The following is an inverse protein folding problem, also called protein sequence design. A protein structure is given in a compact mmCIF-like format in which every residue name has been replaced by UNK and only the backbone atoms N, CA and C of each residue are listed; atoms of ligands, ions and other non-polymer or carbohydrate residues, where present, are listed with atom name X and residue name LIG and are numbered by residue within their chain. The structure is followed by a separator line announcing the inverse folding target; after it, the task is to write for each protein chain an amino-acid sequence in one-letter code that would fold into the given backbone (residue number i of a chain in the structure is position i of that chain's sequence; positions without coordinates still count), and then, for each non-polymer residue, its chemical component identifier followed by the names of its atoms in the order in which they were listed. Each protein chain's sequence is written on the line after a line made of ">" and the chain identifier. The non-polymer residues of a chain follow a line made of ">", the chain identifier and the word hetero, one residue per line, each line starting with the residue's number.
data_IF_812181474905
#
_entry.id   IF_812181474905
#
_cell.length_a   1.000
_cell.length_b   1.000
_cell.length_c   1.000
_cell.angle_alpha   90.00
_cell.angle_beta   90.00
_cell.angle_gamma   90.00
#
_symmetry.space_group_name_H-M   'P 1'
#
loop_
_entity.id
_entity.type
_entity.pdbx_description
1 polymer ?
#
# COMPACT_ATOMS: atom_id res chain seq x y z
N UNK A 1 -30.04 14.79 33.41
CA UNK A 1 -30.91 14.35 32.17
C UNK A 1 -30.22 15.04 30.90
N UNK A 2 -29.91 13.82 29.99
CA UNK A 2 -29.44 14.39 28.87
C UNK A 2 -28.23 14.89 28.55
N UNK A 3 -26.82 14.48 27.80
CA UNK A 3 -26.80 13.76 26.87
C UNK A 3 -26.42 12.43 26.52
N UNK A 4 -26.91 11.53 26.25
CA UNK A 4 -26.73 10.04 25.85
C UNK A 4 -27.17 9.84 24.16
N UNK A 5 -26.67 8.93 23.88
CA UNK A 5 -26.86 9.16 21.87
C UNK A 5 -25.85 10.18 21.35
N UNK A 6 -25.18 10.06 20.90
CA UNK A 6 -25.36 8.94 19.50
C UNK A 6 -24.16 8.11 19.31
N UNK A 7 -23.42 7.08 19.47
CA UNK A 7 -23.05 6.16 18.87
C UNK A 7 -23.58 5.00 18.34
N UNK A 8 -23.97 5.76 16.99
CA UNK A 8 -24.68 4.31 15.97
C UNK A 8 -24.56 4.55 15.03
N UNK A 9 -23.92 3.33 14.54
CA UNK A 9 -23.68 3.06 12.77
C UNK A 9 -23.09 3.46 11.96
N UNK A 10 -21.44 3.41 12.43
CA UNK A 10 -20.93 3.03 10.62
C UNK A 10 -20.33 1.87 10.53
N UNK A 11 -21.01 0.52 11.16
CA UNK A 11 -20.27 -0.59 10.60
C UNK A 11 -20.74 -0.77 8.91
N UNK A 12 -20.08 -0.41 8.09
CA UNK A 12 -20.36 -0.65 6.95
C UNK A 12 -18.75 -1.46 6.69
N UNK A 13 -18.64 -2.49 7.83
CA UNK A 13 -17.73 -3.61 7.96
C UNK A 13 -17.94 -3.83 6.56
N UNK A 14 -16.36 -4.21 5.76
CA UNK A 14 -15.89 -5.44 4.91
C UNK A 14 -17.12 -6.26 4.74
N UNK A 15 -17.70 -6.63 3.65
CA UNK A 15 -18.94 -8.27 3.80
C UNK A 15 -17.91 -9.29 3.94
N UNK A 16 -17.95 -10.12 5.00
CA UNK A 16 -17.86 -11.17 5.54
C UNK A 16 -15.99 -10.85 5.97
N UNK A 17 -16.00 -10.71 6.65
CA UNK A 17 -14.12 -10.13 7.23
C UNK A 17 -13.81 -12.00 7.43
N UNK A 18 -14.28 -12.68 8.24
CA UNK A 18 -14.17 -14.10 8.30
C UNK A 18 -13.47 -14.91 6.82
N UNK A 19 -14.22 -14.73 6.02
CA UNK A 19 -13.68 -15.18 4.51
C UNK A 19 -12.70 -14.57 4.22
N UNK A 20 -12.77 -13.47 4.27
CA UNK A 20 -11.24 -12.53 4.13
C UNK A 20 -10.37 -12.96 4.83
N UNK A 21 -10.28 -13.01 5.75
CA UNK A 21 -9.33 -13.23 7.23
C UNK A 21 -8.64 -14.67 6.22
N UNK A 22 -9.38 -15.28 5.72
CA UNK A 22 -9.05 -16.80 5.94
C UNK A 22 -8.17 -16.91 4.58
N UNK A 23 -8.73 -16.02 3.41
CA UNK A 23 -8.94 -16.27 2.07
C UNK A 23 -6.92 -15.56 1.99
N UNK A 24 -6.25 -14.63 2.95
CA UNK A 24 -4.97 -13.79 3.13
C UNK A 24 -4.23 -14.96 4.05
N UNK A 25 -5.15 -15.34 4.62
CA UNK A 25 -4.35 -16.72 5.56
C UNK A 25 -3.42 -17.50 4.55
N UNK A 26 -4.39 -18.36 3.67
CA UNK A 26 -4.15 -18.83 2.44
C UNK A 26 -2.86 -18.88 1.23
N UNK A 27 -2.79 -16.99 1.54
CA UNK A 27 -2.08 -16.65 1.07
C UNK A 27 -0.17 -16.83 1.66
N UNK A 28 -0.52 -16.83 2.53
CA UNK A 28 1.18 -17.48 3.45
C UNK A 28 1.47 -19.00 2.82
N UNK A 29 3.02 -18.95 2.62
CA UNK A 29 3.48 -20.30 2.12
C UNK A 29 4.36 -20.61 3.45
N UNK A 30 4.45 -21.42 3.16
CA UNK A 30 5.92 -23.04 4.33
C UNK A 30 6.52 -21.96 4.65
N UNK A 31 7.65 -21.47 3.70
CA UNK A 31 8.00 -20.61 4.41
C UNK A 31 8.18 -19.16 4.85
N UNK A 32 7.27 -19.10 5.48
CA UNK A 32 6.17 -17.85 5.97
C UNK A 32 5.93 -16.55 5.30
N UNK A 33 6.30 -16.65 4.01
CA UNK A 33 6.18 -14.93 3.05
C UNK A 33 4.52 -15.69 2.73
N UNK A 34 4.27 -14.53 2.15
CA UNK A 34 3.15 -14.37 0.94
C UNK A 34 3.23 -14.27 -0.22
N UNK A 35 2.44 -14.84 -0.77
CA UNK A 35 2.36 -14.65 -2.54
C UNK A 35 0.78 -13.81 -2.96
N UNK A 36 0.72 -13.37 -4.13
CA UNK A 36 -0.23 -12.46 -4.94
C UNK A 36 -1.24 -13.23 -4.99
N UNK A 37 -1.23 -14.74 -5.39
CA UNK A 37 -2.22 -15.27 -6.41
C UNK A 37 -1.57 -16.88 -6.03
N UNK A 38 -2.68 -17.75 -6.07
CA UNK A 38 -2.12 -19.44 -6.23
C UNK A 38 -1.11 -19.31 -7.18
N UNK A 39 -0.07 -20.61 -6.61
CA UNK A 39 1.35 -21.24 -8.08
C UNK A 39 0.47 -22.20 -8.52
N UNK A 40 0.98 -21.77 -9.63
CA UNK A 40 0.88 -23.23 -10.46
C UNK A 40 0.82 -24.13 -10.73
N UNK A 41 0.26 -25.57 -10.66
CA UNK A 41 1.13 -26.68 -10.62
C UNK A 41 1.94 -27.07 -11.40
N UNK A 42 2.95 -27.37 -10.36
CA UNK A 42 4.32 -27.72 -10.98
C UNK A 42 5.14 -26.85 -11.03
N UNK A 43 4.74 -25.61 -9.88
CA UNK A 43 5.65 -24.31 -10.06
C UNK A 43 6.10 -24.21 -8.15
N UNK A 44 6.78 -23.74 -8.06
CA UNK A 44 7.01 -23.13 -6.73
C UNK A 44 6.78 -21.40 -6.36
N UNK A 45 6.10 -21.81 -5.20
CA UNK A 45 5.74 -20.10 -4.85
C UNK A 45 6.86 -19.49 -4.29
N UNK A 46 6.78 -18.26 -4.80
CA UNK A 46 8.07 -17.15 -5.10
C UNK A 46 7.35 -15.95 -4.12
N UNK A 47 7.63 -15.76 -2.37
CA UNK A 47 7.04 -14.91 -1.48
C UNK A 47 7.82 -14.03 -1.79
N UNK A 48 7.63 -13.03 -1.38
CA UNK A 48 8.75 -11.39 -1.07
C UNK A 48 8.27 -11.05 -0.48
N UNK A 49 9.11 -10.05 0.82
CA UNK A 49 8.61 -9.20 1.45
C UNK A 49 7.78 -7.96 1.19
N UNK A 50 7.57 -7.59 -0.54
CA UNK A 50 6.17 -6.90 -0.74
C UNK A 50 5.30 -7.49 -0.35
N UNK A 51 4.58 -8.72 -1.06
CA UNK A 51 3.66 -9.31 -0.52
C UNK A 51 3.43 -9.70 0.77
N UNK A 52 3.85 -9.73 1.51
CA UNK A 52 4.36 -10.70 3.27
C UNK A 52 3.94 -9.44 4.00
N UNK A 53 4.22 -8.40 3.79
CA UNK A 53 4.01 -6.96 3.96
C UNK A 53 2.46 -6.51 3.93
N UNK A 54 2.16 -6.97 2.74
CA UNK A 54 0.66 -6.38 2.29
C UNK A 54 -0.06 -7.52 2.69
N UNK A 55 -0.32 -9.13 3.15
CA UNK A 55 -0.55 -9.92 3.67
C UNK A 55 -1.04 -9.59 5.28
N UNK A 56 0.35 -9.05 5.80
CA UNK A 56 0.33 -8.60 7.32
C UNK A 56 -0.73 -7.53 7.45
N UNK A 57 -0.30 -6.47 6.72
CA UNK A 57 -1.37 -5.13 6.60
C UNK A 57 -3.01 -5.49 6.57
N UNK A 58 -3.25 -6.04 5.55
CA UNK A 58 -4.51 -6.68 5.02
C UNK A 58 -4.86 -7.62 6.13
N UNK A 59 -4.25 -8.15 6.53
CA UNK A 59 -4.88 -9.52 8.03
C UNK A 59 -5.31 -8.06 9.45
N UNK A 60 -3.81 -7.27 9.45
CA UNK A 60 -4.66 -6.58 10.46
C UNK A 60 -5.19 -5.36 10.54
N UNK A 61 -5.90 -4.87 8.87
CA UNK A 61 -7.01 -4.32 8.85
C UNK A 61 -8.45 -4.69 9.18
N UNK A 62 -8.21 -6.06 8.65
CA UNK A 62 -9.26 -7.03 8.92
C UNK A 62 -9.60 -7.88 10.69
N UNK A 63 -8.74 -7.53 11.06
CA UNK A 63 -8.58 -7.80 12.35
C UNK A 63 -8.01 -9.59 13.06
N UNK A 64 -7.94 -9.99 11.63
CA UNK A 64 -6.62 -11.17 11.66
C UNK A 64 -5.52 -10.84 11.80
N UNK A 65 -4.75 -12.77 11.84
CA UNK A 65 -3.34 -12.68 12.05
C UNK A 65 -2.32 -13.26 10.95
N UNK A 66 -1.30 -13.27 10.98
CA UNK A 66 -0.61 -14.37 10.00
C UNK A 66 -1.37 -15.90 10.70
N UNK A 67 -1.24 -17.20 9.67
CA UNK A 67 -1.10 -18.28 10.29
C UNK A 67 0.03 -18.51 10.36
N UNK A 68 1.14 -18.31 10.19
CA UNK A 68 2.45 -18.71 11.15
C UNK A 68 2.90 -17.23 11.15
N UNK A 69 3.16 -16.93 12.54
CA UNK A 69 4.29 -15.65 12.77
C UNK A 69 5.48 -15.81 13.03
N UNK A 70 5.38 -17.11 13.13
CA UNK A 70 6.95 -16.93 13.25
C UNK A 70 7.67 -17.44 12.34
N UNK A 71 7.06 -18.37 11.15
CA UNK A 71 7.58 -18.84 9.67
C UNK A 71 7.89 -16.99 9.44
N UNK A 72 6.86 -15.78 9.24
CA UNK A 72 7.12 -14.76 8.88
C UNK A 72 8.55 -14.00 9.47
N UNK A 73 8.94 -14.32 10.19
CA UNK A 73 10.37 -13.62 10.89
C UNK A 73 11.29 -14.55 10.75
N UNK A 74 11.22 -15.68 10.33
CA UNK A 74 12.05 -16.35 9.55
C UNK A 74 12.48 -16.33 8.62
N UNK A 75 11.33 -16.30 7.63
CA UNK A 75 11.36 -15.59 6.31
C UNK A 75 12.14 -13.86 5.88
N UNK A 76 11.66 -12.90 6.92
CA UNK A 76 12.30 -11.88 7.01
C UNK A 76 13.89 -11.91 7.28
N UNK A 77 14.09 -13.09 8.22
CA UNK A 77 15.71 -12.59 9.23
C UNK A 77 16.41 -13.16 7.51
N UNK A 78 15.87 -14.09 6.60
CA UNK A 78 16.20 -14.87 5.52
C UNK A 78 16.75 -13.93 4.48
N UNK A 79 16.28 -12.79 4.75
CA UNK A 79 15.62 -11.64 3.59
C UNK A 79 16.99 -10.44 4.21
N UNK A 80 17.61 -10.84 5.05
CA UNK A 80 18.52 -9.80 5.70
C UNK A 80 19.83 -9.94 5.30
N UNK A 81 20.94 -9.11 4.72
CA UNK A 81 22.32 -9.05 4.19
C UNK A 81 22.83 -8.47 4.98
N UNK A 82 23.97 -8.55 6.16
CA UNK A 82 24.60 -8.58 6.65
C UNK A 82 25.57 -7.65 6.41
N UNK A 83 26.25 -8.39 4.84
CA UNK A 83 27.32 -7.58 4.88
C UNK A 83 27.28 -6.34 4.49
N UNK A 84 25.86 -5.80 3.53
CA UNK A 84 25.64 -4.25 3.33
C UNK A 84 24.56 -3.56 3.98
N UNK A 85 24.33 -4.34 4.72
CA UNK A 85 23.08 -3.83 5.90
C UNK A 85 21.62 -3.68 5.26
N UNK A 86 21.17 -4.19 4.40
CA UNK A 86 19.82 -3.90 3.73
C UNK A 86 19.21 -5.17 3.53
N UNK A 87 18.01 -5.37 2.84
CA UNK A 87 17.03 -6.35 3.01
C UNK A 87 16.43 -6.88 1.45
N UNK A 88 16.83 -8.40 0.86
CA UNK A 88 16.38 -8.42 -0.33
C UNK A 88 14.66 -8.66 -0.53
N UNK A 89 14.40 -8.98 -1.54
CA UNK A 89 13.30 -8.60 -1.73
C UNK A 89 12.54 -10.87 -1.64
N UNK A 90 13.32 -11.50 -1.66
CA UNK A 90 13.40 -13.02 -0.68
C UNK A 90 14.95 -13.36 -0.62
N UNK A 91 15.15 -14.79 0.06
CA UNK A 91 16.44 -15.53 0.44
C UNK A 91 17.06 -15.54 -0.57
N UNK A 92 17.13 -15.13 -1.90
CA UNK A 92 17.72 -15.85 -3.14
C UNK A 92 18.29 -14.60 -4.01
N UNK A 93 17.44 -13.30 -3.44
CA UNK A 93 17.69 -11.70 -3.77
C UNK A 93 19.19 -11.14 -3.60
N UNK A 94 19.32 -10.13 -3.75
CA UNK A 94 19.88 -9.40 -3.70
C UNK A 94 19.33 -7.98 -2.94
N UNK A 95 20.08 -7.36 -1.99
CA UNK A 95 19.70 -6.32 -1.48
C UNK A 95 19.28 -5.18 -2.57
N UNK A 96 18.19 -4.96 -1.93
CA UNK A 96 17.41 -3.56 -2.44
C UNK A 96 16.80 -2.38 -2.11
N UNK A 97 16.51 -1.41 -1.95
CA UNK A 97 16.08 -0.01 -1.59
C UNK A 97 14.63 -0.40 -0.99
N UNK A 98 13.92 -0.81 -1.91
CA UNK A 98 12.46 -0.80 -1.85
C UNK A 98 12.59 -1.99 -0.70
N UNK A 99 12.94 -3.27 -1.01
CA UNK A 99 12.94 -4.33 -0.18
C UNK A 99 13.23 -4.32 1.24
N UNK A 100 14.69 -3.42 1.69
CA UNK A 100 15.01 -2.51 2.91
C UNK A 100 14.30 -1.79 3.33
N UNK A 101 13.31 -0.92 2.79
CA UNK A 101 12.27 -0.45 3.32
C UNK A 101 11.14 -0.78 3.98
N UNK A 102 10.81 -2.32 2.91
CA UNK A 102 9.72 -3.01 3.15
C UNK A 102 10.08 -4.08 4.69
N UNK A 103 11.38 -4.35 4.38
CA UNK A 103 11.78 -4.84 5.97
C UNK A 103 12.16 -4.76 7.12
N UNK A 104 12.14 -3.33 7.02
CA UNK A 104 12.41 -2.02 8.18
C UNK A 104 11.19 -2.31 8.99
N UNK A 105 9.80 -2.13 7.64
CA UNK A 105 8.54 -1.55 7.84
C UNK A 105 8.06 -2.93 8.54
N UNK A 106 8.04 -4.37 8.08
CA UNK A 106 8.02 -5.50 8.59
C UNK A 106 8.26 -5.77 10.25
N UNK A 107 9.45 -4.69 10.22
CA UNK A 107 10.06 -5.37 12.02
C UNK A 107 9.18 -4.27 12.95
N UNK A 108 8.78 -3.03 12.36
CA UNK A 108 8.32 -1.99 13.06
C UNK A 108 6.57 -2.69 13.34
N UNK A 109 5.87 -3.58 12.04
CA UNK A 109 4.35 -4.33 12.57
C UNK A 109 4.64 -5.72 13.49
N UNK A 110 5.61 -5.80 13.30
CA UNK A 110 5.60 -7.78 13.99
C UNK A 110 6.39 -6.53 15.50
N UNK A 111 6.33 -5.85 15.44
CA UNK A 111 7.26 -4.93 17.01
C UNK A 111 8.28 -5.86 17.55
N UNK A 112 9.47 -6.16 17.00
CA UNK A 112 10.43 -6.85 16.52
C UNK A 112 11.49 -5.81 17.21
N UNK A 113 12.58 -6.33 17.95
CA UNK A 113 13.72 -5.34 17.73
C UNK A 113 14.15 -4.89 16.94
N UNK A 114 14.67 -3.77 16.42
CA UNK A 114 15.18 -3.07 14.91
C UNK A 114 15.88 -1.96 15.30
N UNK A 115 17.11 -2.00 16.12
CA UNK A 115 17.63 -0.89 16.10
C UNK A 115 19.18 -1.03 15.72
N UNK A 116 19.30 -2.92 15.69
CA UNK A 116 20.61 -2.82 14.47
C UNK A 116 20.35 -3.02 12.81
N UNK A 117 19.12 -2.72 12.49
CA UNK A 117 18.57 -2.49 11.12
C UNK A 117 18.39 -1.22 10.73
N UNK A 118 17.84 -0.33 11.41
CA UNK A 118 17.03 0.67 10.89
C UNK A 118 18.38 1.58 10.70
N UNK A 119 19.33 1.72 11.16
CA UNK A 119 20.78 2.91 11.37
C UNK A 119 21.23 2.17 9.72
N UNK A 120 21.54 0.69 9.52
CA UNK A 120 22.41 0.13 8.12
C UNK A 120 21.13 0.41 7.46
N UNK A 121 20.24 0.42 7.57
CA UNK A 121 19.09 0.09 6.20
C UNK A 121 18.67 1.47 5.69
N UNK A 122 19.02 2.68 6.41
CA UNK A 122 18.65 3.79 6.06
C UNK A 122 20.01 4.64 5.66
N UNK A 123 20.80 4.41 6.21
CA UNK A 123 22.04 4.43 5.08
C UNK A 123 22.05 4.27 3.76
N UNK A 124 22.10 2.60 3.92
CA UNK A 124 22.00 1.48 2.42
C UNK A 124 21.16 2.12 1.87
N UNK A 125 19.92 2.86 1.94
CA UNK A 125 18.19 3.05 1.20
C UNK A 125 19.06 4.70 0.83
N UNK A 126 19.56 5.14 1.73
CA UNK A 126 20.34 7.08 1.70
C UNK A 126 21.59 6.92 0.05
N UNK A 127 21.80 5.95 0.29
CA UNK A 127 23.08 5.64 -0.65
C UNK A 127 22.39 5.14 -2.09
N UNK A 128 21.86 4.21 -2.30
CA UNK A 128 21.46 3.53 -3.47
C UNK A 128 20.10 3.71 -4.08
N UNK A 129 18.85 4.72 -3.29
CA UNK A 129 18.19 5.33 -3.66
C UNK A 129 18.06 5.60 -4.92
N UNK A 130 17.03 5.33 -5.93
CA UNK A 130 17.42 5.68 -7.68
C UNK A 130 16.45 5.84 -8.11
N UNK A 131 15.85 6.83 -8.86
CA UNK A 131 14.87 6.86 -9.54
C UNK A 131 13.23 7.07 -8.83
N UNK A 132 11.87 7.56 -9.53
CA UNK A 132 11.14 7.49 -8.57
C UNK A 132 10.10 6.35 -7.32
N UNK A 133 9.93 5.21 -8.49
CA UNK A 133 9.82 4.11 -7.64
C UNK A 133 10.48 3.34 -6.41
N UNK A 134 12.01 3.74 -6.26
CA UNK A 134 12.25 3.57 -5.44
C UNK A 134 12.30 4.64 -4.39
N UNK A 135 12.61 6.04 -4.67
CA UNK A 135 11.81 7.20 -3.71
C UNK A 135 10.69 6.81 -3.21
N UNK A 136 9.69 6.20 -4.07
CA UNK A 136 8.11 6.28 -3.27
C UNK A 136 8.08 5.35 -2.10
N UNK A 137 8.49 4.34 -2.26
CA UNK A 137 8.42 2.76 -1.47
C UNK A 137 9.62 3.51 -0.78
N UNK A 138 11.03 4.10 -0.70
CA UNK A 138 11.93 4.17 0.95
C UNK A 138 10.97 5.70 1.50
N UNK A 139 10.90 6.25 1.01
CA UNK A 139 9.73 7.68 1.69
C UNK A 139 8.93 7.08 2.65
N UNK A 140 8.38 5.68 2.27
CA UNK A 140 7.14 4.69 3.65
C UNK A 140 8.09 4.63 4.72
N UNK A 141 9.28 4.01 4.69
CA UNK A 141 9.52 3.74 6.05
C UNK A 141 10.36 5.18 6.22
N UNK A 142 11.00 5.66 5.87
CA UNK A 142 11.05 6.89 6.30
C UNK A 142 9.52 7.52 7.14
N UNK A 143 8.82 7.71 6.50
CA UNK A 143 7.63 8.61 7.46
C UNK A 143 7.37 7.21 8.25
N UNK A 144 6.89 6.36 8.23
CA UNK A 144 6.33 5.50 9.00
C UNK A 144 7.50 5.33 10.51
N UNK A 145 8.82 5.07 10.44
CA UNK A 145 9.83 5.02 11.58
C UNK A 145 10.03 6.73 11.64
N UNK A 146 9.49 7.69 11.28
CA UNK A 146 9.88 9.14 11.50
C UNK A 146 11.48 9.46 11.19
N UNK A 147 11.99 9.07 10.09
CA UNK A 147 13.05 9.42 10.35
C UNK A 147 14.13 10.15 8.69
N UNK A 148 14.39 11.00 8.81
CA UNK A 148 15.14 11.58 8.14
C UNK A 148 16.65 11.24 7.27
N UNK A 149 16.87 11.30 6.07
CA UNK A 149 18.23 10.97 5.39
C UNK A 149 19.12 12.32 4.55
N UNK A 150 20.14 12.28 4.32
CA UNK A 150 21.21 13.44 3.53
C UNK A 150 20.23 13.35 2.31
N UNK A 151 19.62 12.61 1.80
CA UNK A 151 19.82 12.61 -0.12
C UNK A 151 18.23 13.02 -0.51
N UNK A 152 17.37 13.51 1.02
CA UNK A 152 15.56 14.07 0.88
C UNK A 152 15.44 14.90 -0.61
N UNK A 153 16.38 15.89 -0.45
CA UNK A 153 16.73 17.04 -1.43
C UNK A 153 16.45 16.72 -2.72
N UNK A 154 17.62 15.65 -3.19
CA UNK A 154 17.85 15.15 -3.77
C UNK A 154 16.67 14.16 -4.51
N UNK A 155 15.75 13.67 -3.90
CA UNK A 155 15.14 12.78 -4.14
C UNK A 155 14.01 13.51 -4.43
N UNK A 156 13.20 14.66 -3.88
CA UNK A 156 12.42 16.01 -4.55
C UNK A 156 12.97 16.35 -5.82
N UNK A 157 13.69 16.82 -5.83
CA UNK A 157 14.42 17.28 -7.10
C UNK A 157 13.98 16.06 -8.33
N UNK A 158 14.29 14.79 -8.29
CA UNK A 158 13.49 14.06 -8.90
C UNK A 158 12.06 14.03 -8.88
N UNK A 159 11.18 14.30 -8.28
CA UNK A 159 10.02 14.65 -8.13
C UNK A 159 9.35 15.81 -8.87
N UNK A 160 9.99 17.10 -8.89
CA UNK A 160 9.83 18.26 -9.15
C UNK A 160 9.81 18.02 -10.66
N UNK A 161 11.25 17.78 -11.40
CA UNK A 161 11.61 17.16 -12.97
C UNK A 161 9.96 16.19 -13.63
N UNK A 162 8.94 15.83 -12.68
CA UNK A 162 7.97 14.78 -13.23
C UNK A 162 7.01 16.14 -12.97
N UNK A 163 6.95 17.25 -12.67
CA UNK A 163 5.81 17.92 -12.26
C UNK A 163 5.61 18.84 -13.80
N UNK A 164 4.14 18.57 -14.07
CA UNK A 164 3.25 19.20 -14.68
C UNK A 164 2.97 20.85 -14.33
N UNK A 165 3.08 22.13 -15.75
CA UNK A 165 3.09 23.03 -15.07
C UNK A 165 1.41 23.33 -13.87
N UNK A 166 0.77 22.26 -14.43
CA UNK A 166 -0.74 22.83 -13.48
C UNK A 166 -0.69 22.13 -12.33
N UNK A 167 0.51 21.54 -11.96
CA UNK A 167 1.02 20.78 -10.27
C UNK A 167 0.88 19.79 -10.24
N UNK A 168 -0.07 18.99 -11.39
CA UNK A 168 -0.66 17.61 -11.41
C UNK A 168 1.23 16.56 -11.96
N UNK A 169 0.36 15.52 -11.92
CA UNK A 169 1.58 14.43 -12.57
C UNK A 169 1.21 13.56 -13.77
N UNK A 170 1.76 12.69 -14.77
CA UNK A 170 1.45 12.11 -15.30
C UNK A 170 0.71 12.85 -16.82
N UNK A 171 0.38 11.92 -17.58
CA UNK A 171 -0.56 12.36 -18.42
C UNK A 171 -1.93 11.48 -18.88
N UNK A 172 -2.36 12.01 -19.78
CA UNK A 172 -4.05 11.13 -19.99
C UNK A 172 -5.05 10.85 -19.00
N UNK A 173 -5.87 9.69 -18.97
CA UNK A 173 -6.70 9.12 -18.36
C UNK A 173 -5.96 8.83 -17.14
N UNK A 174 -4.73 8.59 -16.85
CA UNK A 174 -4.05 8.61 -15.44
C UNK A 174 -3.93 9.11 -14.88
N UNK A 175 -3.41 10.48 -14.95
CA UNK A 175 -3.02 11.87 -14.12
C UNK A 175 -3.58 12.14 -12.61
N UNK A 176 -4.59 11.55 -12.70
CA UNK A 176 -5.18 11.50 -10.41
C UNK A 176 -4.17 10.33 -10.18
N UNK A 177 -4.44 9.40 -10.64
CA UNK A 177 -3.46 8.14 -10.04
C UNK A 177 -2.42 8.65 -10.20
N UNK A 178 -1.59 9.28 -10.75
CA UNK A 178 -0.10 9.38 -10.95
C UNK A 178 0.09 10.81 -9.90
N UNK A 179 -0.56 12.07 -10.16
CA UNK A 179 -1.02 12.89 -8.86
C UNK A 179 -0.83 12.27 -7.62
N UNK A 180 -1.69 11.54 -7.59
CA UNK A 180 -1.82 10.79 -5.95
C UNK A 180 -0.81 9.66 -5.65
N UNK A 181 0.47 9.05 -6.33
CA UNK A 181 1.79 8.24 -5.94
C UNK A 181 3.24 9.73 -5.43
N UNK A 182 2.74 10.72 -6.71
CA UNK A 182 3.62 11.88 -6.27
C UNK A 182 3.04 12.28 -5.08
N UNK A 183 2.11 12.92 -4.89
CA UNK A 183 1.53 13.78 -3.68
C UNK A 183 2.43 13.25 -2.35
N UNK A 184 2.06 11.80 -2.47
CA UNK A 184 1.96 11.08 -1.10
C UNK A 184 3.21 11.10 -0.84
N UNK A 185 4.66 10.67 -2.01
CA UNK A 185 5.90 10.69 -1.85
C UNK A 185 5.82 11.79 -1.54
N UNK A 186 5.72 13.23 -1.92
CA UNK A 186 6.41 14.45 -1.24
C UNK A 186 5.83 14.50 0.32
N UNK A 187 4.43 14.00 0.46
CA UNK A 187 4.19 14.49 1.74
C UNK A 187 5.03 13.77 2.77
N UNK A 188 5.43 12.80 2.27
CA UNK A 188 5.96 11.34 3.11
C UNK A 188 7.89 12.12 3.69
N UNK A 189 8.37 12.73 2.35
CA UNK A 189 9.45 13.28 2.72
C UNK A 189 9.51 14.80 2.94
N UNK A 190 8.09 15.13 3.30
CA UNK A 190 8.44 16.14 4.67
C UNK A 190 7.86 17.61 3.74
N UNK A 191 7.62 17.68 2.64
CA UNK A 191 7.04 18.51 1.48
C UNK A 191 5.78 19.08 2.28
N UNK A 192 5.60 20.05 2.05
CA UNK A 192 3.70 20.72 1.96
C UNK A 192 3.27 20.78 0.59
N UNK A 193 1.99 20.93 0.83
CA UNK A 193 1.40 20.04 -0.65
C UNK A 193 0.39 21.32 -0.88
N UNK A 194 0.15 21.70 -2.25
CA UNK A 194 -1.61 22.92 -2.52
C UNK A 194 -2.81 21.13 -2.61
N UNK A 195 -2.94 21.57 -1.13
CA UNK A 195 -4.08 20.90 -1.01
C UNK A 195 -5.24 21.11 -2.02
N UNK A 196 -6.10 22.10 -2.39
CA UNK A 196 -6.84 22.56 -3.17
C UNK A 196 -6.83 22.19 -4.39
N UNK A 197 -5.57 22.28 -5.27
CA UNK A 197 -5.64 21.54 -6.29
C UNK A 197 -5.09 20.46 -6.64
N UNK A 198 -4.55 19.86 -5.68
CA UNK A 198 -4.85 18.31 -5.78
C UNK A 198 -6.06 17.59 -5.50
N UNK A 199 -6.49 18.02 -4.39
CA UNK A 199 -8.28 17.49 -4.44
C UNK A 199 -9.07 17.81 -6.02
N UNK A 200 -9.05 18.89 -6.76
CA UNK A 200 -9.69 18.90 -7.84
C UNK A 200 -8.96 18.24 -9.14
N UNK A 201 -7.97 17.68 -8.64
CA UNK A 201 -6.83 17.29 -9.86
C UNK A 201 -7.07 15.66 -9.36
N UNK A 202 -7.74 15.53 -8.77
CA UNK A 202 -8.04 14.22 -8.24
C UNK A 202 -9.75 13.63 -8.45
N UNK A 203 -10.17 14.67 -7.94
CA UNK A 203 -11.54 14.53 -8.49
C UNK A 203 -12.27 14.62 -9.84
N UNK A 204 -11.15 15.35 -10.91
CA UNK A 204 -11.36 15.42 -12.11
C UNK A 204 -11.00 14.15 -12.74
N UNK A 205 -9.97 13.47 -12.18
CA UNK A 205 -9.90 11.73 -12.61
C UNK A 205 -10.99 11.04 -12.52
N UNK A 206 -12.07 11.05 -11.65
CA UNK A 206 -12.81 10.12 -11.10
C UNK A 206 -13.93 9.60 -12.29
N UNK A 207 -13.81 7.71 -12.12
CA UNK A 207 -14.73 7.43 -13.20
C UNK A 207 -16.08 7.22 -13.07
N UNK A 208 -16.79 7.01 -13.66
CA UNK A 208 -19.14 7.08 -14.03
C UNK A 208 -18.80 6.22 -12.68
N UNK A 209 -18.31 5.19 -12.71
CA UNK A 209 -18.94 3.98 -11.29
C UNK A 209 -17.92 4.73 -9.78
N UNK A 210 -17.47 5.37 -9.82
CA UNK A 210 -16.75 6.29 -8.70
C UNK A 210 -15.22 6.13 -8.74
N UNK A 211 -14.59 5.23 -9.30
CA UNK A 211 -13.42 5.18 -8.90
C UNK A 211 -12.70 5.97 -9.51
N UNK A 212 -11.27 5.14 -9.84
CA UNK A 212 -9.67 5.89 -11.08
C UNK A 212 -9.34 4.67 -11.66
N UNK A 213 -8.51 4.49 -12.59
CA UNK A 213 -8.05 4.02 -12.91
C UNK A 213 -6.50 4.33 -13.64
N UNK A 214 -5.80 2.91 -14.30
CA UNK A 214 -4.10 3.55 -15.35
C UNK A 214 -4.83 4.82 -16.26
N UNK A 215 -3.26 4.56 -16.67
CA UNK A 215 -3.17 5.32 -17.36
C UNK A 215 -3.48 5.27 -19.06
N UNK A 216 -4.57 3.75 -18.89
CA UNK A 216 -5.16 3.75 -19.99
C UNK A 216 -6.62 4.53 -20.19
N UNK A 217 -7.51 4.72 -21.35
CA UNK A 217 -8.58 4.72 -21.23
C UNK A 217 -9.67 3.55 -20.86
N UNK A 218 -10.36 3.20 -20.06
CA UNK A 218 -10.83 1.94 -19.30
C UNK A 218 -11.94 2.04 -17.99
N UNK A 219 -11.82 0.73 -17.73
CA UNK A 219 -12.97 0.83 -16.42
C UNK A 219 -11.94 1.00 -14.85
N UNK A 220 -12.58 1.37 -13.83
CA UNK A 220 -11.62 1.49 -12.69
C UNK A 220 -11.32 0.43 -12.33
N UNK A 221 -9.87 0.30 -11.22
CA UNK A 221 -9.27 -0.77 -10.93
C UNK A 221 -8.95 -0.42 -9.14
N UNK A 222 -8.81 -1.53 -8.42
CA UNK A 222 -8.28 -1.17 -7.58
C UNK A 222 -7.57 -0.62 -6.93
N UNK A 223 -5.94 -0.80 -7.62
CA UNK A 223 -5.15 -0.38 -6.68
C UNK A 223 -4.56 1.03 -7.31
N UNK A 224 -5.47 1.90 -8.38
CA UNK A 224 -5.64 2.93 -8.68
C UNK A 224 -6.70 3.71 -7.72
N UNK A 225 -7.62 3.13 -7.47
CA UNK A 225 -8.84 3.83 -6.27
C UNK A 225 -7.84 3.72 -4.89
N UNK A 226 -7.04 2.78 -4.64
CA UNK A 226 -6.38 2.73 -3.62
C UNK A 226 -5.10 4.17 -3.01
N UNK A 227 -4.37 4.11 -4.61
CA UNK A 227 -3.31 5.05 -4.65
C UNK A 227 -4.12 6.64 -4.29
N UNK A 228 -5.29 6.54 -5.24
CA UNK A 228 -6.02 7.97 -4.97
C UNK A 228 -6.50 8.36 -3.83
N UNK A 229 -7.26 7.57 -2.95
CA UNK A 229 -7.97 7.08 -1.96
C UNK A 229 -7.28 7.52 -0.71
N UNK A 230 -6.07 6.85 -1.12
CA UNK A 230 -4.50 7.46 0.08
C UNK A 230 -4.26 8.73 0.26
N UNK A 231 -4.23 9.28 -0.96
CA UNK A 231 -3.94 10.54 -0.93
C UNK A 231 -4.94 11.31 -0.53
N UNK A 232 -5.93 11.27 -0.58
CA UNK A 232 -7.54 12.08 -0.14
C UNK A 232 -7.33 11.66 1.84
N UNK A 233 -6.90 10.71 2.19
CA UNK A 233 -6.84 10.11 3.29
C UNK A 233 -6.01 11.24 4.07
N UNK A 234 -4.48 11.22 3.45
CA UNK A 234 -3.30 11.71 3.91
C UNK A 234 -4.16 13.18 4.23
N UNK A 235 -4.51 14.10 3.22
CA UNK A 235 -4.70 15.30 3.40
C UNK A 235 -6.57 15.65 4.02
N UNK A 236 -6.49 14.63 4.66
CA UNK A 236 -7.95 14.44 5.71
C UNK A 236 -8.83 15.18 4.86
N UNK A 237 -9.52 14.38 3.46
CA UNK A 237 -10.35 14.58 2.97
C UNK A 237 -11.03 13.48 2.52
N UNK A 238 -12.60 13.76 1.71
CA UNK A 238 -12.85 12.22 1.11
C UNK A 238 -13.56 12.61 -0.10
N UNK A 239 -13.26 11.44 -0.74
CA UNK A 239 -13.96 11.83 -2.19
C UNK A 239 -15.68 11.71 -2.05
N UNK A 240 -15.90 13.11 -3.49
CA UNK A 240 -17.28 12.85 -3.44
C UNK A 240 -17.63 11.65 -3.79
N UNK A 241 -19.06 11.30 -4.08
CA UNK A 241 -19.60 9.78 -4.15
C UNK A 241 -19.40 8.88 -4.07
N UNK A 242 -18.85 8.83 -2.54
CA UNK A 242 -18.10 7.61 -2.26
C UNK A 242 -18.97 6.22 -2.33
N UNK A 243 -20.24 6.38 -2.00
CA UNK A 243 -21.36 5.15 -2.14
C UNK A 243 -21.21 4.58 -3.49
N UNK A 244 -20.51 5.29 -4.58
CA UNK A 244 -20.49 4.69 -5.70
C UNK A 244 -19.24 3.79 -5.67
N UNK A 245 -18.39 4.27 -5.58
CA UNK A 245 -16.76 3.46 -5.04
C UNK A 245 -17.07 2.71 -4.29
N UNK A 246 -17.92 2.77 -3.18
CA UNK A 246 -18.31 1.53 -2.44
C UNK A 246 -19.00 0.00 -3.15
N UNK A 247 -19.63 0.66 -4.52
CA UNK A 247 -20.35 -0.16 -4.95
C UNK A 247 -19.66 -1.41 -6.03
N UNK A 248 -18.56 -0.19 -6.88
CA UNK A 248 -17.04 -0.50 -7.27
C UNK A 248 -16.76 -1.55 -6.60
N UNK A 249 -16.24 -1.59 -5.21
CA UNK A 249 -15.40 -2.27 -4.65
C UNK A 249 -16.11 -3.86 -4.29
N UNK A 250 -17.75 -3.55 -4.19
CA UNK A 250 -18.36 -4.76 -3.52
C UNK A 250 -18.31 -5.66 -4.96
N UNK A 251 -18.35 -5.45 -6.32
CA UNK A 251 -18.63 -5.54 -7.39
C UNK A 251 -17.18 -6.56 -7.96
N UNK A 252 -15.89 -6.04 -6.70
CA UNK A 252 -14.74 -6.64 -6.91
C UNK A 252 -14.74 -8.15 -6.10
N UNK A 253 -15.68 -8.25 -5.44
CA UNK A 253 -15.76 -9.35 -4.57
C UNK A 253 -16.21 -11.14 -5.40
N UNK A 254 -14.85 -11.94 -4.79
CA UNK A 254 -15.25 -13.40 -5.24
C UNK A 254 -16.04 -13.77 -4.20
N UNK A 255 -16.51 -15.37 -4.38
CA UNK A 255 -17.34 -16.60 -3.40
C UNK A 255 -16.11 -17.42 -2.58
N UNK A 256 -14.80 -16.68 -2.82
CA UNK A 256 -14.16 -17.63 -1.95
C UNK A 256 -13.02 -16.45 -0.78
N UNK A 257 -14.07 -15.30 -0.70
CA UNK A 257 -13.93 -14.07 0.42
C UNK A 257 -12.47 -12.75 -0.11
N UNK A 258 -12.25 -13.44 -1.25
CA UNK A 258 -11.09 -11.98 -1.70
C UNK A 258 -11.81 -11.42 -2.87
N UNK A 259 -11.16 -11.14 -3.39
CA UNK A 259 -11.14 -9.92 -4.32
C UNK A 259 -10.44 -9.79 -5.34
N UNK A 260 -10.38 -9.87 -6.75
CA UNK A 260 -9.84 -9.22 -7.90
C UNK A 260 -9.70 -7.77 -8.07
N UNK A 261 -8.90 -7.09 -8.88
CA UNK A 261 -8.45 -5.80 -9.09
C UNK A 261 -9.47 -5.16 -9.41
N UNK A 262 -10.40 -6.07 -10.52
CA UNK A 262 -11.85 -5.26 -11.49
C UNK A 262 -12.39 -6.25 -11.12
N UNK A 263 -14.08 -5.70 -11.64
CA UNK A 263 -15.23 -7.10 -11.47
C UNK A 263 -14.64 -8.44 -12.23
N UNK A 264 -14.61 -9.22 -12.24
CA UNK A 264 -14.66 -10.66 -12.75
C UNK A 264 -13.21 -10.90 -12.93
N UNK A 265 -12.33 -10.66 -12.14
CA UNK A 265 -11.16 -11.12 -12.35
C UNK A 265 -10.77 -12.06 -11.03
N UNK A 266 -9.82 -12.71 -10.95
CA UNK A 266 -9.73 -13.55 -9.70
C UNK A 266 -9.64 -13.26 -8.67
N UNK A 267 -9.67 -13.98 -7.45
CA UNK A 267 -9.06 -13.04 -6.20
C UNK A 267 -7.57 -13.07 -6.13
N UNK A 268 -7.44 -12.16 -5.33
CA UNK A 268 -5.45 -11.42 -5.04
C UNK A 268 -5.16 -11.23 -3.82
N UNK A 269 -3.99 -10.98 -3.03
CA UNK A 269 -3.70 -10.39 -2.07
C UNK A 269 -3.99 -9.08 -2.01
N UNK A 270 -3.64 -8.75 -2.96
CA UNK A 270 -3.78 -7.37 -3.41
C UNK A 270 -4.80 -6.74 -3.68
N UNK A 271 -5.83 -7.66 -4.42
CA UNK A 271 -7.45 -6.76 -4.71
C UNK A 271 -7.94 -7.25 -3.63
N UNK A 272 -7.69 -7.98 -2.65
CA UNK A 272 -8.52 -7.93 -1.26
C UNK A 272 -7.87 -6.97 0.11
N UNK A 273 -6.76 -6.84 -0.37
CA UNK A 273 -5.69 -5.65 0.83
C UNK A 273 -6.31 -4.21 0.48
N UNK A 274 -6.45 -3.95 -1.11
CA UNK A 274 -6.90 -3.02 -1.61
C UNK A 274 -8.08 -2.63 -1.41
N UNK A 275 -9.29 -3.50 -1.40
CA UNK A 275 -11.05 -3.32 -0.70
C UNK A 275 -10.65 -3.19 0.42
N UNK A 276 -10.17 -3.69 0.97
CA UNK A 276 -9.92 -3.88 3.02
C UNK A 276 -9.55 -2.12 3.15
N UNK A 277 -8.65 -1.71 2.63
CA UNK A 277 -8.17 -0.56 3.15
C UNK A 277 -8.88 0.91 2.53
N UNK A 278 -9.27 0.73 1.68
CA UNK A 278 -10.27 1.67 0.51
C UNK A 278 -11.25 1.88 1.70
N UNK A 279 -12.05 0.97 1.97
CA UNK A 279 -13.37 1.08 3.01
C UNK A 279 -13.06 1.43 4.30
N UNK A 280 -11.78 0.50 4.78
CA UNK A 280 -11.86 1.39 5.91
C UNK A 280 -11.43 2.95 6.53
N UNK A 281 -10.51 3.45 4.91
CA UNK A 281 -10.80 5.33 5.13
C UNK A 281 -11.76 5.83 5.03
N UNK A 282 -12.88 5.06 3.90
CA UNK A 282 -14.01 5.75 3.41
C UNK A 282 -14.90 5.43 4.65
N UNK A 283 -14.65 4.73 5.59
CA UNK A 283 -15.61 4.73 7.20
C UNK A 283 -14.79 5.77 8.08
N UNK A 284 -13.55 6.66 7.68
CA UNK A 284 -13.17 7.08 8.91
C UNK A 284 -12.16 6.58 9.47
N UNK A 285 -11.32 5.63 8.77
CA UNK A 285 -10.23 4.94 9.79
C UNK A 285 -9.36 5.69 9.82
N UNK A 286 -8.13 6.11 10.66
CA UNK A 286 -7.20 6.65 10.71
C UNK A 286 -5.79 5.83 10.31
#
# INVERSE_FOLDING_TARGET
>A
MRYVFVLLAIIASLPDKPAAIEFLQQKQTECGGFISFPTPEGEEPKPTLRTTRTGLRGLRLLGGKPADREGVIEFLNACYREDVGGFAANPEAEADPISTSVGLMILGELKLPNDKYVERGMAFMNEHTEGFEQIRMVASSLDELEYTVPNIDKWLAVIDKARNDDGSFGEGPGVARSTALYGVAEMRLGREVDKERILEILDSGRRTDGGWGSDEPGPSDLESCYRVVRLYRRLDAQPRDADKLRAFIASCKNNDGGYGRTPDEVSSLHGTYYSAIITYWLDGGK
#
